data_IF_900723162154
#
_entry.id   IF_900723162154
#
_cell.length_a   1.000
_cell.length_b   1.000
_cell.length_c   1.000
_cell.angle_alpha   90.00
_cell.angle_beta   90.00
_cell.angle_gamma   90.00
#
_symmetry.space_group_name_H-M   'P 1'
#
loop_
_entity.id
_entity.type
_entity.pdbx_description
1 polymer ?
#
# COMPACT_ATOMS: atom_id res chain seq x y z
N UNK A 1 15.54 10.85 -4.04
CA UNK A 1 16.13 10.36 -5.41
C UNK A 1 14.80 9.37 -5.26
N UNK A 2 14.29 9.70 -6.91
CA UNK A 2 13.36 8.46 -7.24
C UNK A 2 13.64 8.14 -8.82
N UNK A 3 13.91 6.85 -9.10
CA UNK A 3 14.02 6.35 -10.59
C UNK A 3 12.61 5.96 -10.71
N UNK A 4 12.73 6.77 -12.20
CA UNK A 4 11.34 6.07 -12.99
C UNK A 4 11.87 5.32 -14.08
N UNK A 5 11.61 3.91 -13.80
CA UNK A 5 11.48 3.32 -14.46
C UNK A 5 10.39 2.50 -15.45
N UNK A 6 10.56 2.96 -16.81
CA UNK A 6 8.75 2.46 -17.92
C UNK A 6 9.56 1.18 -18.00
N UNK A 7 8.68 0.40 -17.44
CA UNK A 7 8.63 -1.22 -18.57
C UNK A 7 7.77 -1.47 -19.60
N UNK A 8 8.66 -1.41 -20.92
CA UNK A 8 8.14 -2.06 -21.67
C UNK A 8 8.26 -3.43 -22.50
N UNK A 9 7.85 -4.66 -21.82
CA UNK A 9 7.76 -5.64 -22.15
C UNK A 9 6.99 -6.52 -22.65
N UNK A 10 7.50 -7.61 -23.61
CA UNK A 10 6.40 -8.03 -24.48
C UNK A 10 5.41 -8.88 -23.67
N UNK A 11 4.29 -8.75 -23.79
CA UNK A 11 3.01 -9.47 -23.53
C UNK A 11 3.26 -10.82 -22.81
N UNK A 12 3.72 -11.78 -23.62
CA UNK A 12 4.00 -13.06 -23.42
C UNK A 12 5.40 -12.64 -21.99
N UNK A 13 6.05 -11.88 -21.92
CA UNK A 13 6.98 -11.80 -20.64
C UNK A 13 6.11 -11.02 -19.66
N UNK A 14 5.01 -10.43 -20.06
CA UNK A 14 4.42 -10.17 -18.84
C UNK A 14 3.51 -11.55 -18.28
N UNK A 15 2.94 -12.49 -19.39
CA UNK A 15 2.42 -13.41 -18.63
C UNK A 15 3.23 -14.09 -17.93
N UNK A 16 4.43 -14.47 -18.22
CA UNK A 16 5.21 -14.92 -17.65
C UNK A 16 5.53 -14.92 -16.32
N UNK A 17 5.57 -13.21 -15.88
CA UNK A 17 6.24 -12.66 -15.11
C UNK A 17 4.34 -12.89 -14.00
N UNK A 18 3.23 -12.27 -14.60
CA UNK A 18 2.48 -12.60 -13.86
C UNK A 18 2.26 -14.06 -12.86
N UNK A 19 2.13 -15.27 -14.10
CA UNK A 19 2.15 -17.11 -13.73
C UNK A 19 3.20 -16.76 -12.85
N UNK A 20 4.34 -16.49 -13.07
CA UNK A 20 5.80 -17.16 -12.11
C UNK A 20 6.36 -15.56 -11.20
N UNK A 21 5.09 -14.83 -10.64
CA UNK A 21 6.00 -14.15 -9.50
C UNK A 21 6.31 -14.74 -8.53
N UNK A 22 5.52 -15.42 -7.91
CA UNK A 22 5.88 -16.21 -6.47
C UNK A 22 7.50 -16.81 -6.57
N UNK A 23 7.76 -17.50 -7.44
CA UNK A 23 8.85 -17.96 -7.81
C UNK A 23 9.89 -16.95 -7.89
N UNK A 24 9.90 -16.23 -8.64
CA UNK A 24 10.31 -15.20 -8.37
C UNK A 24 10.39 -14.17 -7.42
N UNK A 25 9.60 -14.15 -6.71
CA UNK A 25 10.33 -13.77 -4.93
C UNK A 25 11.08 -14.39 -4.29
N UNK A 26 10.58 -15.85 -4.30
CA UNK A 26 11.42 -17.12 -4.20
C UNK A 26 12.47 -16.94 -4.29
N UNK A 27 12.96 -16.98 -5.69
CA UNK A 27 14.58 -16.90 -6.02
C UNK A 27 15.19 -15.44 -5.84
N UNK A 28 14.44 -14.35 -5.83
CA UNK A 28 14.99 -13.28 -5.13
C UNK A 28 15.25 -13.13 -3.20
N UNK A 29 14.58 -13.80 -3.10
CA UNK A 29 14.74 -13.54 -1.57
C UNK A 29 15.99 -14.96 -1.09
N UNK A 30 16.53 -15.91 -2.11
CA UNK A 30 17.49 -16.98 -1.80
C UNK A 30 19.04 -16.22 -2.74
N UNK A 31 18.79 -15.41 -3.28
CA UNK A 31 19.82 -14.70 -3.92
C UNK A 31 20.17 -13.15 -2.97
N UNK A 32 19.52 -12.91 -1.98
CA UNK A 32 19.82 -12.18 -1.09
C UNK A 32 19.30 -11.86 -0.19
N UNK A 33 20.07 -13.51 0.89
CA UNK A 33 19.85 -13.96 1.73
C UNK A 33 19.17 -12.79 3.42
N UNK A 34 20.04 -12.09 2.93
CA UNK A 34 20.69 -11.32 4.11
C UNK A 34 19.69 -9.86 4.25
N UNK A 35 18.70 -9.68 3.11
CA UNK A 35 17.56 -9.04 2.86
C UNK A 35 16.37 -9.40 3.00
N UNK A 36 15.65 -8.51 3.09
CA UNK A 36 13.97 -8.64 3.54
C UNK A 36 13.45 -7.56 2.45
N UNK A 37 12.06 -8.33 1.84
CA UNK A 37 11.45 -7.01 1.65
C UNK A 37 10.28 -6.92 1.57
N UNK A 38 10.11 -5.62 1.33
CA UNK A 38 8.40 -4.73 1.96
C UNK A 38 8.13 -4.61 0.74
N UNK A 39 6.68 -4.96 0.14
CA UNK A 39 6.38 -4.61 -1.23
C UNK A 39 5.17 -3.59 -0.72
N UNK A 40 4.98 -2.66 -0.43
CA UNK A 40 3.60 -1.56 -0.57
C UNK A 40 3.00 -1.52 -1.49
N UNK A 41 2.06 -1.96 -1.93
CA UNK A 41 1.14 -1.34 -2.90
C UNK A 41 -0.07 -0.20 -2.38
N UNK A 42 0.35 0.79 -3.23
CA UNK A 42 -0.37 1.49 -2.92
C UNK A 42 -1.30 1.89 -3.85
N UNK A 43 -2.61 2.16 -3.50
CA UNK A 43 -4.19 2.79 -4.29
C UNK A 43 -3.88 2.17 -5.41
N UNK A 44 -4.86 0.82 -5.21
CA UNK A 44 -5.52 -0.52 -5.98
C UNK A 44 -6.31 -0.10 -6.88
N UNK A 45 -6.69 1.60 -7.01
CA UNK A 45 -7.56 1.58 -7.61
C UNK A 45 -7.43 1.38 -9.30
N UNK A 46 -8.37 1.01 -10.03
CA UNK A 46 -9.04 0.36 -11.10
C UNK A 46 -8.39 -0.95 -11.04
N UNK A 47 -7.51 -1.75 -10.63
CA UNK A 47 -7.64 -2.95 -9.85
C UNK A 47 -8.35 -3.82 -9.50
N UNK A 48 -8.95 -3.10 -8.33
CA UNK A 48 -9.78 -3.03 -7.41
C UNK A 48 -11.12 -3.51 -8.01
N UNK A 49 -11.34 -3.02 -9.30
CA UNK A 49 -12.63 -3.48 -10.06
C UNK A 49 -12.89 -4.90 -10.75
N UNK A 50 -11.54 -5.56 -10.27
CA UNK A 50 -11.11 -7.11 -11.57
C UNK A 50 -11.01 -8.52 -10.59
N UNK A 51 -12.28 -9.15 -11.11
CA UNK A 51 -12.00 -10.49 -10.48
C UNK A 51 -10.94 -11.00 -10.76
N UNK A 52 -9.85 -10.59 -11.93
CA UNK A 52 -8.50 -11.29 -12.37
C UNK A 52 -7.47 -11.00 -11.14
N UNK A 53 -7.89 -9.40 -10.72
CA UNK A 53 -6.24 -9.05 -9.75
C UNK A 53 -6.19 -9.86 -8.19
N UNK A 54 -7.93 -9.92 -7.88
CA UNK A 54 -8.28 -10.80 -6.64
C UNK A 54 -7.89 -12.32 -6.64
N UNK A 55 -8.10 -12.95 -7.80
CA UNK A 55 -7.71 -14.04 -8.35
C UNK A 55 -6.52 -14.50 -8.11
N UNK A 56 -5.53 -13.78 -8.87
CA UNK A 56 -4.15 -13.45 -8.90
C UNK A 56 -3.51 -13.05 -7.19
N UNK A 57 -4.18 -12.28 -6.49
CA UNK A 57 -3.40 -11.99 -5.21
C UNK A 57 -3.26 -13.33 -4.54
N UNK A 58 -4.51 -14.04 -4.73
CA UNK A 58 -4.77 -14.69 -3.95
C UNK A 58 -4.11 -15.93 -4.35
N UNK A 59 -3.67 -16.42 -5.50
CA UNK A 59 -3.16 -17.67 -6.15
C UNK A 59 -1.75 -17.38 -5.63
N UNK A 60 -0.83 -15.98 -5.70
CA UNK A 60 0.58 -15.76 -5.16
C UNK A 60 0.58 -15.92 -3.72
N UNK A 61 -0.41 -15.81 -2.79
CA UNK A 61 -0.50 -15.75 -1.32
C UNK A 61 -0.89 -17.37 -1.36
N UNK A 62 -1.48 -18.37 -1.65
CA UNK A 62 -1.19 -19.55 -1.46
C UNK A 62 -0.30 -19.94 -1.93
N UNK A 63 0.49 -19.97 -3.06
CA UNK A 63 1.69 -20.30 -3.54
C UNK A 63 2.67 -20.19 -3.14
N UNK A 64 2.84 -19.06 -2.52
CA UNK A 64 3.83 -18.40 -1.33
C UNK A 64 3.83 -19.28 -0.15
N UNK A 65 2.33 -19.04 0.42
CA UNK A 65 2.25 -20.51 1.61
C UNK A 65 2.33 -21.67 1.35
N UNK A 66 2.16 -22.19 -0.03
CA UNK A 66 2.51 -23.75 0.10
C UNK A 66 4.04 -24.14 0.00
N UNK A 67 4.72 -23.10 -1.17
CA UNK A 67 5.90 -22.99 -1.77
C UNK A 67 7.06 -22.59 -0.13
N UNK A 68 6.72 -22.25 0.90
CA UNK A 68 6.85 -21.46 1.99
C UNK A 68 7.32 -21.84 3.25
N UNK A 69 7.12 -23.36 2.86
CA UNK A 69 6.76 -24.44 3.94
C UNK A 69 8.08 -24.16 5.70
N UNK A 70 9.00 -23.27 4.98
CA UNK A 70 10.43 -22.97 5.86
C UNK A 70 10.47 -21.60 6.22
N UNK A 71 9.58 -20.13 5.74
CA UNK A 71 9.84 -18.95 5.79
C UNK A 71 11.51 -18.88 4.90
N UNK A 72 11.83 -19.74 3.65
CA UNK A 72 12.27 -19.06 2.79
C UNK A 72 12.23 -17.50 2.13
N UNK A 73 11.20 -17.77 1.87
CA UNK A 73 10.51 -16.44 1.11
C UNK A 73 10.28 -14.71 2.26
N UNK A 74 11.50 -13.76 1.87
CA UNK A 74 11.60 -13.12 2.85
C UNK A 74 10.67 -12.14 2.08
N UNK A 75 9.43 -12.05 2.19
CA UNK A 75 8.80 -10.46 1.90
C UNK A 75 7.25 -10.44 2.21
N UNK A 76 7.31 -9.45 3.27
CA UNK A 76 6.20 -8.82 3.55
C UNK A 76 5.97 -7.77 2.30
N UNK A 77 4.38 -8.06 2.52
CA UNK A 77 3.11 -7.33 1.73
C UNK A 77 2.42 -6.51 2.60
N UNK A 78 2.33 -4.82 2.19
CA UNK A 78 1.75 -4.20 2.66
C UNK A 78 0.47 -3.69 1.41
N UNK A 79 -0.78 -4.01 1.64
CA UNK A 79 -2.02 -3.29 0.92
C UNK A 79 -2.17 -1.72 1.57
N UNK A 80 -2.76 -1.09 0.57
CA UNK A 80 -3.21 0.47 0.96
C UNK A 80 -4.36 0.43 0.55
N UNK A 81 -5.72 1.02 0.81
CA UNK A 81 -6.71 1.62 0.00
C UNK A 81 -7.57 2.11 0.67
N UNK A 82 -8.95 2.52 -0.11
CA UNK A 82 -9.92 3.17 0.75
C UNK A 82 -10.84 1.57 1.24
N UNK A 83 -11.80 1.73 2.18
CA UNK A 83 -12.76 0.56 2.70
C UNK A 83 -13.49 0.27 1.67
N UNK A 84 -14.15 0.68 0.74
CA UNK A 84 -14.99 0.69 -0.16
C UNK A 84 -14.17 -0.15 -1.49
N UNK A 85 -12.61 0.05 -1.63
CA UNK A 85 -12.11 -0.50 -2.40
C UNK A 85 -11.67 -1.97 -1.77
N UNK A 86 -11.68 -2.18 -1.19
CA UNK A 86 -10.99 -3.88 -0.02
C UNK A 86 -12.50 -4.82 -0.08
N UNK A 87 -13.88 -3.56 0.26
CA UNK A 87 -14.97 -4.37 -0.24
C UNK A 87 -15.32 -4.91 -1.39
N UNK A 88 -14.96 -4.26 -2.67
CA UNK A 88 -15.09 -4.99 -3.87
C UNK A 88 -14.21 -6.26 -4.05
N UNK A 89 -12.76 -6.04 -3.49
CA UNK A 89 -12.36 -7.19 -3.79
C UNK A 89 -12.44 -8.41 -2.98
N UNK A 90 -13.46 -8.22 -1.84
CA UNK A 90 -14.00 -9.01 -0.97
C UNK A 90 -14.51 -9.41 -1.90
N UNK A 91 -16.09 -8.89 -2.44
CA UNK A 91 -16.96 -9.20 -3.36
C UNK A 91 -16.54 -9.75 -4.69
N UNK A 92 -15.40 -9.81 -5.20
CA UNK A 92 -14.75 -10.63 -5.81
C UNK A 92 -14.61 -12.06 -5.45
N UNK A 93 -13.66 -11.86 -4.49
CA UNK A 93 -12.83 -12.55 -4.21
C UNK A 93 -13.40 -13.05 -2.31
N UNK A 94 -14.19 -13.56 -2.21
CA UNK A 94 -14.03 -13.88 -0.12
C UNK A 94 -13.00 -14.45 0.55
N UNK A 95 -12.30 -15.22 -0.23
CA UNK A 95 -10.86 -15.81 0.51
C UNK A 95 -10.03 -14.61 0.03
N UNK A 96 -9.82 -13.43 -0.57
CA UNK A 96 -9.09 -12.49 -0.83
C UNK A 96 -8.68 -11.84 0.65
N UNK A 97 -10.21 -11.81 1.50
CA UNK A 97 -9.44 -10.88 2.39
C UNK A 97 -9.12 -11.48 3.73
N UNK A 98 -9.50 -13.11 3.63
CA UNK A 98 -8.26 -13.84 4.85
C UNK A 98 -7.14 -13.93 4.81
N UNK A 99 -6.21 -13.70 3.67
CA UNK A 99 -4.67 -13.82 3.89
C UNK A 99 -4.13 -12.16 3.91
N UNK A 100 -5.02 -11.19 4.19
CA UNK A 100 -4.50 -10.44 5.52
C UNK A 100 -4.90 -9.95 6.55
N UNK A 101 -3.98 -9.30 7.15
CA UNK A 101 -4.48 -8.73 8.71
C UNK A 101 -4.87 -7.25 8.34
N UNK A 102 -6.07 -6.99 8.80
CA UNK A 102 -6.93 -5.60 8.12
C UNK A 102 -6.33 -4.59 9.51
N UNK A 103 -6.12 -3.73 9.05
CA UNK A 103 -5.51 -2.65 9.86
C UNK A 103 -6.23 -1.32 9.57
N UNK A 104 -7.23 -0.78 10.23
CA UNK A 104 -8.25 0.53 10.11
C UNK A 104 -7.08 1.52 10.52
N UNK A 105 -6.63 2.49 9.69
CA UNK A 105 -5.88 3.99 9.77
C UNK A 105 -7.12 4.88 9.94
N UNK A 106 -7.50 5.19 11.27
CA UNK A 106 -8.27 6.26 11.53
C UNK A 106 -8.10 7.60 10.90
N UNK A 107 -8.92 8.70 11.33
CA UNK A 107 -8.86 9.95 10.77
C UNK A 107 -7.51 10.41 11.58
N UNK A 108 -7.40 11.51 11.74
CA UNK A 108 -5.96 12.25 12.43
C UNK A 108 -7.42 13.12 12.90
N UNK A 109 -6.91 13.49 14.65
CA UNK A 109 -7.11 14.39 15.69
C UNK A 109 -7.02 15.27 15.57
N UNK A 110 -7.35 16.31 16.22
CA UNK A 110 -7.44 17.98 15.79
C UNK A 110 -6.25 17.87 16.62
N UNK A 111 -4.89 17.28 17.19
CA UNK A 111 -3.71 17.34 17.99
C UNK A 111 -2.62 17.02 16.87
N UNK A 112 -3.30 15.87 16.37
CA UNK A 112 -2.29 15.41 15.19
C UNK A 112 -1.93 16.48 13.94
N UNK A 113 -3.67 17.01 13.96
CA UNK A 113 -3.56 17.93 12.93
C UNK A 113 -2.83 19.23 12.91
N UNK A 114 -2.81 19.83 14.44
CA UNK A 114 -2.39 20.83 14.58
C UNK A 114 -0.54 20.49 14.34
N UNK A 115 -0.21 19.32 14.86
CA UNK A 115 1.56 19.14 15.05
C UNK A 115 1.75 19.06 13.55
N UNK A 116 1.15 18.71 12.72
CA UNK A 116 1.43 17.93 11.19
C UNK A 116 1.19 19.95 11.05
N UNK A 117 0.76 20.40 11.05
CA UNK A 117 0.74 21.90 10.60
C UNK A 117 1.99 22.89 11.07
N UNK A 118 2.35 22.73 12.76
CA UNK A 118 3.45 23.16 13.22
C UNK A 118 4.75 22.56 12.25
N UNK A 119 4.86 21.16 12.31
CA UNK A 119 5.84 20.95 11.63
C UNK A 119 6.08 21.08 10.40
N UNK A 120 5.32 21.48 9.33
CA UNK A 120 5.73 21.92 8.20
C UNK A 120 5.37 23.43 8.10
N UNK A 121 5.10 23.85 9.03
CA UNK A 121 5.22 25.52 8.87
C UNK A 121 6.68 25.60 9.50
N UNK A 122 7.31 25.27 10.28
CA UNK A 122 8.49 25.58 10.68
C UNK A 122 9.52 24.90 9.91
N UNK A 123 9.15 23.97 9.00
CA UNK A 123 10.20 23.06 7.91
C UNK A 123 10.20 24.45 6.41
N UNK A 124 8.83 24.90 6.61
CA UNK A 124 9.07 26.18 5.75
C UNK A 124 9.91 27.05 6.20
N UNK A 125 10.07 27.91 7.38
CA UNK A 125 10.56 28.70 8.24
C UNK A 125 9.29 29.67 8.00
N UNK A 126 8.29 29.58 7.72
CA UNK A 126 6.78 29.78 8.02
C UNK A 126 6.45 29.98 9.70
N UNK A 127 6.43 31.80 10.43
CA UNK A 127 5.52 31.49 11.16
C UNK A 127 4.12 31.98 11.12
N UNK A 128 3.64 31.21 11.93
CA UNK A 128 1.88 31.11 11.64
C UNK A 128 1.22 31.13 13.44
N UNK A 129 0.15 32.66 13.18
CA UNK A 129 -0.11 32.56 14.63
C UNK A 129 -1.22 31.55 15.48
N UNK A 130 -1.37 31.71 16.13
CA UNK A 130 -2.66 30.52 17.05
C UNK A 130 -3.39 31.09 16.69
N UNK A 131 -4.47 31.65 16.51
CA UNK A 131 -5.80 31.88 15.70
C UNK A 131 -5.59 31.12 14.05
N UNK A 132 -5.07 31.60 13.37
CA UNK A 132 -4.68 31.18 12.10
C UNK A 132 -4.60 29.66 12.08
N UNK A 133 -3.74 28.98 12.68
CA UNK A 133 -3.78 27.55 13.21
C UNK A 133 -4.56 27.00 13.61
N UNK A 134 -5.90 27.61 14.84
CA UNK A 134 -7.03 27.36 15.31
C UNK A 134 -7.69 27.12 14.08
N UNK A 135 -7.55 28.42 13.02
CA UNK A 135 -8.80 28.23 11.53
C UNK A 135 -8.31 27.33 11.14
N UNK A 136 -7.35 26.70 10.50
CA UNK A 136 -7.12 25.51 9.51
C UNK A 136 -7.23 24.18 10.30
N UNK A 137 -7.29 24.28 11.63
CA UNK A 137 -7.54 22.62 12.12
C UNK A 137 -8.97 22.64 11.89
N UNK A 138 -9.80 24.01 12.87
CA UNK A 138 -11.24 23.54 12.43
C UNK A 138 -11.76 23.13 11.54
N UNK A 139 -11.42 23.86 10.40
CA UNK A 139 -11.51 23.90 8.65
C UNK A 139 -11.10 22.18 8.02
N UNK A 140 -10.39 21.70 8.43
CA UNK A 140 -9.77 20.73 7.98
C UNK A 140 -10.58 19.41 8.46
N UNK A 141 -10.83 19.38 9.75
CA UNK A 141 -11.89 18.29 10.48
C UNK A 141 -11.14 17.35 10.32
N UNK A 142 -9.97 16.83 10.31
CA UNK A 142 -9.32 15.61 9.92
C UNK A 142 -9.02 14.58 9.36
N UNK A 143 -9.40 15.72 7.97
CA UNK A 143 -9.27 15.02 6.79
C UNK A 143 -7.92 15.40 6.04
N UNK A 144 -7.17 14.68 5.36
CA UNK A 144 -5.72 14.91 4.86
C UNK A 144 -5.46 15.32 3.44
N UNK A 145 -6.72 15.12 2.96
CA UNK A 145 -7.11 15.93 1.54
C UNK A 145 -7.76 17.33 1.68
N UNK A 146 -7.75 17.57 2.40
CA UNK A 146 -8.30 18.94 3.07
C UNK A 146 -7.06 19.99 3.14
N UNK A 147 -5.81 19.01 3.56
CA UNK A 147 -4.54 19.54 4.14
C UNK A 147 -3.97 19.78 2.86
N UNK A 148 -4.04 19.44 2.02
CA UNK A 148 -3.04 19.52 0.84
C UNK A 148 -3.65 20.78 -0.57
N UNK A 149 -4.40 21.54 -0.34
CA UNK A 149 -4.98 22.42 -1.23
C UNK A 149 -4.55 23.96 -0.97
#
# INVERSE_FOLDING_TARGET
MGNTLKFKQSEKTMDVLRTHFASFLTELSQSAPEKSFIIVIDDVNGLSQTQDFANWYKSLADTLALTDHYGKTKVAFILTSYPDKLNKLHEHNPSFSRIFHHYDLPELNEDEIREFYMENFELAQIKIDNQSLYLMNYYCSGMPTMIRK
#
